data_IF_160107253146
#
_entry.id   IF_160107253146
#
_cell.length_a   1.000
_cell.length_b   1.000
_cell.length_c   1.000
_cell.angle_alpha   90.00
_cell.angle_beta   90.00
_cell.angle_gamma   90.00
#
_symmetry.space_group_name_H-M   'P 1'
#
loop_
_entity.id
_entity.type
_entity.pdbx_description
1 polymer ?
#
# COMPACT_ATOMS: atom_id res chain seq x y z
N UNK A 1 17.42 -16.95 -2.00
CA UNK A 1 18.85 -17.86 -2.29
C UNK A 1 19.82 -17.43 -2.82
N UNK A 2 19.33 -17.23 -4.29
CA UNK A 2 20.43 -16.42 -4.87
C UNK A 2 21.00 -15.18 -4.67
N UNK A 3 20.10 -14.62 -4.11
CA UNK A 3 20.35 -13.04 -4.05
C UNK A 3 21.01 -12.77 -2.34
N UNK A 4 20.62 -13.96 -1.46
CA UNK A 4 21.15 -13.92 -0.22
C UNK A 4 22.74 -14.15 -0.19
N UNK A 5 22.86 -15.09 -1.03
CA UNK A 5 24.10 -15.42 -1.49
C UNK A 5 25.23 -13.97 -1.50
N UNK A 6 24.59 -13.45 -2.11
CA UNK A 6 25.77 -12.29 -3.03
C UNK A 6 25.88 -11.12 -2.06
N UNK A 7 24.34 -10.96 -0.97
CA UNK A 7 25.39 -10.25 0.55
C UNK A 7 26.08 -10.87 1.12
N UNK A 8 25.86 -11.91 1.34
CA UNK A 8 27.32 -12.54 2.24
C UNK A 8 28.47 -12.39 1.89
N UNK A 9 29.06 -12.90 0.48
CA UNK A 9 30.02 -13.09 -0.18
C UNK A 9 30.63 -11.25 -0.76
N UNK A 10 29.41 -10.44 -0.46
CA UNK A 10 30.21 -9.02 -1.02
C UNK A 10 30.79 -8.59 0.48
N UNK A 11 30.64 -8.65 1.62
CA UNK A 11 31.03 -8.34 2.27
C UNK A 11 32.72 -9.07 2.99
N UNK A 12 33.24 -8.23 2.94
CA UNK A 12 34.51 -9.24 3.95
C UNK A 12 34.56 -9.68 5.22
N UNK A 13 33.74 -9.18 5.99
CA UNK A 13 33.65 -8.96 7.65
C UNK A 13 32.19 -9.96 7.50
N UNK A 14 31.31 -10.12 6.50
CA UNK A 14 30.43 -11.25 6.63
C UNK A 14 30.73 -12.36 6.15
N UNK A 15 31.82 -12.80 4.97
CA UNK A 15 32.43 -13.61 5.00
C UNK A 15 32.94 -14.07 5.89
N UNK A 16 34.03 -13.55 6.59
CA UNK A 16 34.69 -13.50 7.37
C UNK A 16 33.97 -14.80 8.33
N UNK A 17 32.68 -14.12 9.02
CA UNK A 17 31.90 -14.99 9.67
C UNK A 17 31.21 -16.00 9.08
N UNK A 18 31.28 -16.15 8.09
CA UNK A 18 30.56 -17.62 7.73
C UNK A 18 31.38 -18.57 7.48
N UNK A 19 32.73 -18.02 7.01
CA UNK A 19 33.94 -19.21 7.20
C UNK A 19 33.77 -19.49 8.23
N UNK A 20 33.95 -18.91 9.30
CA UNK A 20 34.46 -18.87 10.42
C UNK A 20 33.10 -20.31 11.27
N UNK A 21 31.83 -19.66 11.14
CA UNK A 21 30.89 -20.39 12.08
C UNK A 21 29.99 -21.45 11.04
N UNK A 22 30.16 -21.46 9.58
CA UNK A 22 29.51 -22.05 8.77
C UNK A 22 27.57 -21.75 8.85
N UNK A 23 27.15 -22.60 7.79
CA UNK A 23 25.41 -22.52 8.11
C UNK A 23 24.96 -22.47 9.27
N UNK A 24 25.75 -23.54 10.26
CA UNK A 24 25.06 -23.50 11.83
C UNK A 24 25.22 -22.44 12.77
N UNK A 25 25.57 -21.27 12.39
CA UNK A 25 25.75 -19.73 13.42
C UNK A 25 24.20 -19.82 14.01
N UNK A 26 24.53 -20.14 15.45
CA UNK A 26 23.22 -20.20 16.36
C UNK A 26 22.41 -19.00 15.76
N UNK A 27 20.99 -18.93 15.15
CA UNK A 27 20.30 -17.87 14.94
C UNK A 27 19.20 -18.75 14.26
N UNK A 28 18.65 -19.83 13.95
CA UNK A 28 17.85 -20.54 13.17
C UNK A 28 17.62 -21.90 13.97
N UNK A 29 16.73 -21.32 14.89
CA UNK A 29 16.30 -22.94 15.49
C UNK A 29 15.61 -22.31 17.00
N UNK A 30 14.35 -22.22 17.14
CA UNK A 30 13.76 -22.34 18.26
C UNK A 30 13.61 -23.09 18.79
N UNK A 31 14.41 -23.95 19.90
CA UNK A 31 14.41 -24.90 20.79
C UNK A 31 15.66 -24.71 21.70
N UNK A 32 15.18 -24.96 23.27
CA UNK A 32 16.29 -25.55 24.41
C UNK A 32 17.65 -26.04 24.72
N UNK A 33 18.12 -25.05 25.46
CA UNK A 33 19.34 -26.46 25.80
C UNK A 33 21.00 -25.77 25.31
N UNK A 34 22.09 -25.37 26.23
CA UNK A 34 23.07 -25.28 26.01
C UNK A 34 23.66 -26.47 26.20
N UNK A 35 24.70 -26.77 24.99
CA UNK A 35 25.68 -27.81 25.36
C UNK A 35 27.30 -27.11 24.59
N UNK A 36 27.85 -26.50 24.73
CA UNK A 36 29.67 -26.56 25.20
C UNK A 36 29.69 -25.72 26.07
N UNK A 37 30.45 -25.54 27.21
CA UNK A 37 31.47 -24.86 27.67
C UNK A 37 32.74 -25.15 26.96
N UNK A 38 33.74 -23.88 27.75
CA UNK A 38 34.79 -23.57 27.74
C UNK A 38 35.63 -23.88 25.96
N UNK A 39 36.00 -22.43 25.87
CA UNK A 39 37.12 -21.77 25.89
C UNK A 39 36.74 -19.83 25.45
N UNK A 40 37.57 -19.46 26.38
CA UNK A 40 38.29 -18.12 25.58
C UNK A 40 36.88 -16.46 25.58
N UNK A 41 37.01 -16.26 26.46
CA UNK A 41 36.83 -14.49 26.87
C UNK A 41 35.78 -13.54 25.91
N UNK A 42 34.75 -14.30 25.88
CA UNK A 42 33.74 -12.83 25.48
C UNK A 42 33.14 -13.19 26.50
N UNK A 43 32.62 -12.09 26.65
CA UNK A 43 30.99 -11.90 27.87
C UNK A 43 30.16 -12.24 26.77
N UNK A 44 29.03 -12.33 27.17
CA UNK A 44 27.55 -12.14 26.88
C UNK A 44 27.40 -11.17 26.21
N UNK A 45 27.48 -10.14 27.43
CA UNK A 45 27.26 -8.59 27.27
C UNK A 45 28.15 -7.95 26.19
N UNK A 46 29.35 -8.54 25.54
CA UNK A 46 30.33 -7.88 24.31
C UNK A 46 29.85 -8.25 23.06
N UNK A 47 29.15 -9.59 23.03
CA UNK A 47 28.54 -10.15 21.83
C UNK A 47 27.61 -9.45 21.27
N UNK A 48 26.82 -9.26 22.71
CA UNK A 48 25.63 -8.28 22.35
C UNK A 48 25.43 -7.02 21.96
N UNK A 49 26.68 -6.59 22.54
CA UNK A 49 26.78 -4.74 22.11
C UNK A 49 27.72 -4.71 20.48
N UNK A 50 27.93 -5.26 20.22
CA UNK A 50 28.59 -6.41 18.85
C UNK A 50 27.88 -6.37 17.56
N UNK A 51 26.90 -7.02 18.09
CA UNK A 51 25.37 -7.11 17.56
C UNK A 51 24.36 -5.64 17.13
N UNK A 52 24.85 -5.24 18.08
CA UNK A 52 23.72 -3.81 18.46
C UNK A 52 24.43 -2.76 17.17
N UNK A 53 25.10 -2.73 16.98
CA UNK A 53 26.17 -1.55 16.34
C UNK A 53 26.08 -1.93 14.54
N UNK A 54 26.03 -2.99 14.06
CA UNK A 54 26.06 -3.69 13.15
C UNK A 54 24.47 -3.72 12.39
N UNK A 55 23.13 -4.05 13.60
CA UNK A 55 22.07 -4.11 13.58
C UNK A 55 21.33 -2.90 13.46
N UNK A 56 22.22 -1.61 12.33
CA UNK A 56 21.74 0.20 12.75
C UNK A 56 20.07 0.00 13.30
N UNK A 57 20.21 0.92 14.38
CA UNK A 57 19.05 1.17 14.92
C UNK A 57 19.42 1.10 16.54
N UNK A 58 19.25 2.50 16.13
CA UNK A 58 18.60 3.78 16.92
C UNK A 58 17.22 3.61 17.25
N UNK A 59 16.76 2.40 17.43
CA UNK A 59 15.10 2.08 17.63
C UNK A 59 14.48 2.97 18.98
N UNK A 60 14.34 4.53 19.11
CA UNK A 60 13.39 4.82 19.29
C UNK A 60 12.47 4.21 18.70
N UNK A 61 11.57 3.23 19.99
CA UNK A 61 10.23 2.80 19.74
C UNK A 61 9.03 4.19 19.73
N UNK A 62 9.82 5.08 18.77
CA UNK A 62 8.79 6.05 18.36
C UNK A 62 7.34 5.34 18.20
N UNK A 63 6.06 5.41 18.99
CA UNK A 63 4.90 5.30 18.31
C UNK A 63 4.74 5.73 17.26
N UNK A 64 4.57 5.07 15.53
CA UNK A 64 4.90 5.07 14.93
C UNK A 64 2.77 5.50 14.52
N UNK A 65 2.35 6.90 14.77
CA UNK A 65 1.37 7.19 15.06
C UNK A 65 0.50 6.80 13.50
N UNK A 66 -0.47 5.93 13.78
CA UNK A 66 -0.97 5.15 12.79
C UNK A 66 -1.58 5.49 11.75
N UNK A 67 -1.07 5.83 10.49
CA UNK A 67 -1.38 7.09 9.63
C UNK A 67 -2.26 6.41 8.60
N UNK A 68 -3.38 6.50 9.28
CA UNK A 68 -4.59 6.11 8.25
C UNK A 68 -4.78 6.33 6.79
N UNK A 69 -5.05 5.61 5.87
CA UNK A 69 -4.77 5.21 4.79
C UNK A 69 -5.84 5.42 4.24
N UNK A 70 -6.74 6.16 3.09
CA UNK A 70 -7.78 5.60 2.83
C UNK A 70 -8.18 4.33 1.84
N UNK A 71 -8.78 3.81 1.44
CA UNK A 71 -9.16 2.88 0.61
C UNK A 71 -8.72 3.53 -1.20
N UNK A 72 -8.47 2.25 -1.73
CA UNK A 72 -8.50 2.53 -2.95
C UNK A 72 -9.52 2.22 -3.45
N UNK A 73 -9.70 3.09 -5.10
CA UNK A 73 -11.41 2.85 -5.86
C UNK A 73 -10.64 2.06 -6.74
N UNK A 74 -11.63 1.39 -7.52
CA UNK A 74 -11.69 0.66 -8.69
C UNK A 74 -12.84 1.16 -9.67
N UNK A 75 -12.13 1.78 -11.17
CA UNK A 75 -13.35 2.11 -11.93
C UNK A 75 -12.71 1.43 -13.00
N UNK A 76 -14.36 1.07 -14.45
CA UNK A 76 -14.07 0.40 -15.43
C UNK A 76 -14.31 1.52 -15.84
N UNK A 77 -13.16 1.42 -17.51
CA UNK A 77 -13.08 2.72 -18.42
C UNK A 77 -13.20 1.68 -19.79
N UNK A 78 -14.40 2.22 -20.42
CA UNK A 78 -14.69 1.66 -21.98
C UNK A 78 -14.00 2.38 -22.89
N UNK A 79 -13.05 2.33 -23.69
CA UNK A 79 -12.11 3.01 -24.40
C UNK A 79 -12.56 2.53 -26.05
N UNK A 80 -12.74 3.37 -27.16
CA UNK A 80 -12.46 3.36 -28.23
C UNK A 80 -11.31 3.26 -28.68
N UNK A 81 -11.14 1.99 -29.96
CA UNK A 81 -9.90 1.40 -30.66
C UNK A 81 -8.88 2.91 -30.64
N UNK A 82 -9.80 4.24 -31.03
CA UNK A 82 -9.07 5.57 -31.71
C UNK A 82 -8.97 6.10 -30.08
N UNK A 83 -9.62 5.97 -28.79
CA UNK A 83 -9.13 6.12 -28.28
C UNK A 83 -8.02 5.98 -27.24
N UNK A 84 -7.49 4.75 -27.91
CA UNK A 84 -6.72 3.64 -26.79
C UNK A 84 -5.29 3.85 -28.61
N UNK A 85 -5.34 4.28 -28.96
CA UNK A 85 -4.36 4.66 -30.63
C UNK A 85 -3.92 6.02 -30.05
N UNK A 86 -4.78 7.03 -29.33
CA UNK A 86 -4.55 8.51 -29.41
C UNK A 86 -4.00 8.62 -27.79
N UNK A 87 -4.32 7.95 -27.32
CA UNK A 87 -4.46 8.48 -25.66
C UNK A 87 -5.73 9.23 -25.30
N UNK A 88 -6.41 9.62 -24.60
CA UNK A 88 -7.11 10.24 -23.91
C UNK A 88 -7.22 10.51 -22.46
N UNK A 89 -7.69 12.08 -22.25
CA UNK A 89 -7.78 12.40 -20.81
C UNK A 89 -9.51 12.54 -20.92
N UNK A 90 -9.93 11.58 -19.75
CA UNK A 90 -11.58 11.72 -19.33
C UNK A 90 -11.83 11.86 -18.02
N UNK A 91 -13.08 13.01 -18.08
CA UNK A 91 -12.96 12.99 -16.64
C UNK A 91 -14.57 12.68 -15.99
N UNK A 92 -14.14 12.16 -14.60
CA UNK A 92 -15.10 10.96 -14.20
C UNK A 92 -15.72 11.57 -13.04
N UNK A 93 -17.20 11.51 -12.48
CA UNK A 93 -17.72 11.93 -11.23
C UNK A 93 -17.79 11.21 -10.89
N UNK A 94 -17.45 10.88 -9.61
CA UNK A 94 -16.82 9.55 -8.95
C UNK A 94 -17.63 10.26 -7.09
N UNK A 95 -18.01 9.06 -6.45
CA UNK A 95 -18.87 9.22 -5.37
C UNK A 95 -17.51 8.70 -4.39
N UNK A 96 -16.75 9.43 -3.56
CA UNK A 96 -15.93 9.00 -2.96
C UNK A 96 -16.18 9.44 -1.12
N UNK A 97 -15.12 9.01 -0.16
CA UNK A 97 -14.87 9.57 0.69
C UNK A 97 -14.28 11.11 0.37
N UNK A 98 -14.33 11.90 0.92
CA UNK A 98 -13.60 13.60 0.77
C UNK A 98 -13.13 13.71 2.21
N UNK A 99 -12.39 14.73 2.45
CA UNK A 99 -11.81 15.52 3.70
C UNK A 99 -13.12 16.18 3.79
N UNK A 100 -13.28 16.38 5.30
CA UNK A 100 -14.34 17.17 5.62
C UNK A 100 -13.87 18.45 5.33
N UNK A 101 -14.76 19.59 4.64
CA UNK A 101 -14.86 20.82 4.88
C UNK A 101 -14.62 21.35 5.94
N UNK A 102 -15.55 21.22 6.97
CA UNK A 102 -15.54 22.32 8.02
C UNK A 102 -14.69 21.59 9.55
N UNK A 103 -13.67 20.64 9.76
CA UNK A 103 -12.92 20.27 10.38
C UNK A 103 -11.57 20.30 8.73
N UNK A 104 -11.50 20.49 8.31
CA UNK A 104 -10.25 20.50 7.45
C UNK A 104 -9.42 18.57 7.62
N UNK A 105 -10.62 17.58 7.93
CA UNK A 105 -10.06 16.42 8.20
C UNK A 105 -9.39 15.71 9.43
N UNK A 106 -9.32 17.19 10.61
CA UNK A 106 -8.64 16.74 11.92
C UNK A 106 -10.23 15.90 12.64
N UNK A 107 -11.25 15.91 12.14
CA UNK A 107 -12.40 15.32 12.99
C UNK A 107 -13.13 15.99 13.99
N UNK A 108 -12.36 17.77 14.35
CA UNK A 108 -12.57 18.38 15.35
C UNK A 108 -13.60 19.81 15.23
N UNK A 109 -14.71 19.81 15.74
CA UNK A 109 -14.96 21.41 15.65
C UNK A 109 -14.40 22.28 16.22
N UNK A 110 -14.31 23.12 14.89
CA UNK A 110 -13.65 24.68 15.31
C UNK A 110 -12.10 24.08 15.57
N UNK A 111 -11.33 23.22 15.40
CA UNK A 111 -10.02 23.21 15.72
C UNK A 111 -9.70 22.84 16.83
N UNK A 112 -10.71 22.72 17.80
CA UNK A 112 -10.84 22.19 19.35
C UNK A 112 -9.26 20.80 19.05
N UNK A 113 -8.37 20.76 18.95
CA UNK A 113 -7.74 20.22 19.22
C UNK A 113 -8.03 18.52 19.48
N UNK A 114 -6.94 17.69 18.93
CA UNK A 114 -7.07 16.25 19.75
C UNK A 114 -5.98 16.20 21.09
N UNK A 115 -6.50 15.82 22.02
CA UNK A 115 -5.77 15.23 23.82
C UNK A 115 -5.18 14.32 23.75
N UNK A 116 -4.12 14.25 24.85
CA UNK A 116 -3.69 12.66 24.50
C UNK A 116 -4.70 11.67 25.61
N UNK A 117 -4.77 11.05 25.50
CA UNK A 117 -5.96 9.62 26.02
C UNK A 117 -5.71 9.69 27.38
N UNK A 118 -6.52 10.15 28.42
CA UNK A 118 -6.22 9.94 29.75
C UNK A 118 -5.85 8.53 30.00
N UNK A 119 -6.50 7.49 29.63
CA UNK A 119 -6.75 6.13 29.98
C UNK A 119 -5.48 5.36 29.37
N UNK A 120 -4.99 5.60 28.35
CA UNK A 120 -3.32 5.02 27.94
C UNK A 120 -2.02 6.24 27.67
N UNK A 121 -2.76 6.95 28.08
CA UNK A 121 -1.47 8.35 28.00
C UNK A 121 -0.82 7.93 26.79
N UNK A 122 -1.57 8.54 25.64
CA UNK A 122 -0.65 8.18 24.18
C UNK A 122 -0.12 7.19 23.80
N UNK A 123 -0.46 5.98 24.16
CA UNK A 123 0.04 4.55 23.87
C UNK A 123 -0.75 3.82 23.15
N UNK A 124 -2.00 3.91 23.26
CA UNK A 124 -3.35 3.41 22.24
C UNK A 124 -3.55 2.16 22.77
N UNK A 125 -3.06 1.63 23.37
CA UNK A 125 -3.34 0.23 24.07
C UNK A 125 -3.40 0.48 26.04
N UNK A 126 -4.09 -0.60 26.17
CA UNK A 126 -4.19 -1.04 27.90
C UNK A 126 -3.95 -2.19 28.24
N UNK A 127 -3.03 -2.57 29.44
CA UNK A 127 -2.55 -3.95 29.46
C UNK A 127 -3.70 -4.58 30.55
N UNK A 128 -4.13 -5.45 30.11
CA UNK A 128 -5.44 -6.15 30.49
C UNK A 128 -4.43 -7.50 31.24
N UNK A 129 -4.26 -7.40 32.58
CA UNK A 129 -4.12 -8.57 33.46
C UNK A 129 -4.83 -9.11 33.31
N UNK A 130 -4.78 -10.66 32.78
CA UNK A 130 -5.91 -11.80 33.10
C UNK A 130 -5.30 -13.01 34.10
N UNK A 131 -6.18 -13.61 35.06
CA UNK A 131 -5.71 -14.74 35.90
C UNK A 131 -5.80 -15.94 35.10
N UNK A 132 -4.51 -16.41 34.84
CA UNK A 132 -4.81 -17.68 34.05
C UNK A 132 -4.50 -19.62 34.51
N UNK A 133 -3.98 -20.17 34.69
CA UNK A 133 -4.12 -21.53 35.02
C UNK A 133 -2.51 -21.17 35.69
N UNK A 134 -1.84 -20.89 34.73
CA UNK A 134 -0.04 -20.75 34.71
C UNK A 134 0.38 -19.44 35.49
N UNK A 135 -0.94 -18.44 36.06
CA UNK A 135 -0.33 -17.65 36.79
C UNK A 135 -1.25 -16.36 36.18
N UNK A 136 -0.59 -14.67 36.54
CA UNK A 136 -0.84 -13.57 36.19
C UNK A 136 -0.26 -13.50 34.78
N UNK A 137 -1.46 -13.62 34.01
CA UNK A 137 -1.08 -13.14 32.08
C UNK A 137 -1.64 -11.93 31.64
N UNK A 138 -0.24 -10.67 31.32
CA UNK A 138 -0.73 -9.89 31.02
C UNK A 138 -0.93 -9.68 29.31
N UNK A 139 -1.70 -9.33 28.68
CA UNK A 139 -2.61 -9.11 27.38
C UNK A 139 -2.70 -7.72 27.22
N UNK A 140 -1.91 -7.43 26.23
CA UNK A 140 -1.94 -5.69 25.79
C UNK A 140 -2.89 -5.79 24.74
N UNK A 141 -3.81 -5.12 25.18
CA UNK A 141 -5.58 -5.10 24.09
C UNK A 141 -5.74 -3.05 23.50
N UNK A 142 -6.06 -3.08 22.73
CA UNK A 142 -6.53 -1.82 22.27
C UNK A 142 -6.73 -1.04 23.03
N UNK A 143 -6.73 0.66 22.96
CA UNK A 143 -7.24 1.37 24.21
C UNK A 143 -8.99 1.63 24.11
N UNK A 144 -9.97 0.98 24.56
CA UNK A 144 -11.51 1.25 24.47
C UNK A 144 -11.43 2.79 24.31
N UNK A 145 -10.85 3.64 25.29
CA UNK A 145 -11.01 4.95 25.04
C UNK A 145 -10.47 5.86 23.69
N UNK A 146 -10.00 5.49 23.19
CA UNK A 146 -8.92 5.83 21.96
C UNK A 146 -8.84 5.17 20.99
N UNK A 147 -9.20 3.90 20.75
CA UNK A 147 -9.45 3.09 19.28
C UNK A 147 -8.45 2.60 18.89
N UNK A 148 -7.21 3.14 19.85
CA UNK A 148 -5.53 2.64 18.99
C UNK A 148 -5.11 4.20 19.11
N UNK A 149 -5.66 5.59 18.78
CA UNK A 149 -5.77 6.66 18.04
C UNK A 149 -3.93 7.31 19.04
N UNK A 150 -4.28 6.44 20.50
CA UNK A 150 -3.31 7.62 21.63
C UNK A 150 -3.76 8.75 21.93
N UNK A 151 -4.65 9.44 21.21
CA UNK A 151 -5.41 10.81 21.00
C UNK A 151 -6.97 10.72 21.07
N UNK A 152 -7.61 11.46 21.83
CA UNK A 152 -9.24 11.82 21.82
C UNK A 152 -9.42 13.13 21.74
N UNK A 153 -10.15 13.27 20.39
CA UNK A 153 -11.11 14.42 20.15
C UNK A 153 -12.22 14.64 21.63
N UNK A 154 -12.34 15.81 21.66
CA UNK A 154 -12.79 16.63 22.95
C UNK A 154 -14.19 16.95 22.36
N UNK A 155 -14.43 17.84 21.19
CA UNK A 155 -15.32 18.26 20.66
C UNK A 155 -15.28 17.47 19.23
N UNK A 156 -15.81 16.33 19.04
CA UNK A 156 -16.06 16.12 17.23
C UNK A 156 -17.04 17.00 16.62
N UNK A 157 -16.60 16.59 15.51
CA UNK A 157 -16.83 18.01 14.32
C UNK A 157 -18.60 17.03 14.02
N UNK A 158 -19.43 18.06 14.08
CA UNK A 158 -20.64 18.04 13.64
C UNK A 158 -21.11 16.93 12.53
N UNK A 159 -20.30 17.33 11.75
CA UNK A 159 -20.34 17.32 9.84
C UNK A 159 -20.10 15.89 9.86
N UNK A 160 -18.87 15.35 10.62
CA UNK A 160 -18.24 13.94 10.33
C UNK A 160 -18.33 13.29 11.31
N UNK A 161 -18.64 13.93 12.46
CA UNK A 161 -18.82 12.73 13.92
C UNK A 161 -17.67 12.29 13.97
N UNK A 162 -16.83 13.25 14.06
CA UNK A 162 -15.28 12.35 14.76
C UNK A 162 -14.48 11.80 13.34
N UNK A 163 -15.11 11.32 12.35
CA UNK A 163 -14.13 10.77 11.47
C UNK A 163 -13.10 11.48 10.48
N UNK A 164 -13.24 13.02 10.33
CA UNK A 164 -12.58 13.80 9.04
C UNK A 164 -12.82 13.36 8.00
N UNK A 165 -14.10 12.34 7.45
CA UNK A 165 -14.20 12.27 6.21
C UNK A 165 -15.83 12.50 6.18
N UNK A 166 -16.26 12.81 5.13
CA UNK A 166 -17.54 12.50 4.52
C UNK A 166 -17.91 12.16 3.29
N UNK A 167 -18.74 11.39 2.74
CA UNK A 167 -19.23 10.80 1.70
C UNK A 167 -19.24 12.21 0.71
N UNK A 168 -18.73 12.38 -0.80
CA UNK A 168 -18.79 13.46 -1.55
C UNK A 168 -19.07 13.05 -2.73
N UNK A 169 -18.85 14.33 -3.82
CA UNK A 169 -18.58 13.93 -5.24
C UNK A 169 -17.27 14.83 -5.89
N UNK A 170 -16.71 13.83 -5.56
CA UNK A 170 -15.47 14.75 -7.01
C UNK A 170 -15.47 14.86 -8.69
N UNK A 171 -14.69 15.35 -9.08
CA UNK A 171 -14.90 15.22 -10.53
C UNK A 171 -13.13 15.15 -10.68
N UNK A 172 -12.72 13.80 -11.48
CA UNK A 172 -11.58 13.00 -11.31
C UNK A 172 -10.80 13.16 -12.63
N UNK A 173 -10.02 13.94 -13.07
CA UNK A 173 -9.50 14.07 -14.15
C UNK A 173 -8.10 12.87 -14.89
N UNK A 174 -8.47 12.11 -15.29
CA UNK A 174 -7.36 10.70 -15.91
C UNK A 174 -6.99 10.67 -17.13
N UNK A 175 -5.77 10.73 -16.83
CA UNK A 175 -4.75 10.48 -18.85
C UNK A 175 -4.80 9.20 -18.04
N UNK A 176 -5.32 8.45 -19.50
CA UNK A 176 -4.72 7.15 -20.14
C UNK A 176 -3.97 7.17 -21.43
N UNK A 177 -2.77 6.72 -21.34
CA UNK A 177 -1.51 7.23 -22.05
C UNK A 177 -1.83 6.22 -23.18
N UNK A 178 -1.56 6.68 -24.79
CA UNK A 178 -1.38 5.70 -25.91
C UNK A 178 -1.19 4.22 -25.60
N UNK A 179 -1.64 3.15 -26.05
CA UNK A 179 -1.32 1.97 -26.66
C UNK A 179 -1.73 1.06 -25.24
N UNK A 180 -2.76 1.30 -24.54
CA UNK A 180 -3.07 0.10 -23.41
C UNK A 180 -3.81 -0.63 -23.94
N UNK A 181 -4.20 -1.58 -23.41
CA UNK A 181 -4.21 -2.92 -23.65
C UNK A 181 -5.70 -3.39 -22.97
N UNK A 182 -6.72 -3.98 -23.06
CA UNK A 182 -7.47 -4.68 -22.36
C UNK A 182 -7.32 -5.28 -21.57
N UNK A 183 -7.88 -5.18 -19.80
CA UNK A 183 -7.37 -5.58 -18.66
C UNK A 183 -6.24 -4.78 -18.35
N UNK A 184 -5.81 -4.43 -18.66
CA UNK A 184 -4.81 -3.19 -18.02
C UNK A 184 -5.14 -2.70 -16.51
N UNK A 185 -4.14 -1.95 -16.48
CA UNK A 185 -4.73 -0.67 -15.02
C UNK A 185 -3.69 -0.03 -14.47
N UNK A 186 -4.66 0.53 -14.95
CA UNK A 186 -4.18 2.32 -14.61
C UNK A 186 -4.16 2.90 -13.47
N UNK A 187 -3.07 3.13 -12.56
CA UNK A 187 -3.28 3.84 -11.13
C UNK A 187 -2.86 5.19 -10.73
N UNK A 188 -4.26 6.20 -10.34
CA UNK A 188 -3.92 7.11 -10.61
C UNK A 188 -3.65 7.52 -9.01
N UNK A 189 -2.35 7.96 -8.30
CA UNK A 189 -2.35 7.92 -6.86
C UNK A 189 -3.01 8.95 -6.57
N UNK A 190 -3.49 8.85 -5.02
CA UNK A 190 -3.93 10.11 -4.50
C UNK A 190 -5.14 10.71 -4.68
N UNK A 191 -6.07 9.99 -5.69
CA UNK A 191 -7.17 10.44 -5.71
C UNK A 191 -8.43 9.42 -5.83
N UNK A 192 -7.96 7.96 -4.62
CA UNK A 192 -8.75 7.08 -3.95
C UNK A 192 -9.61 8.35 -2.74
N UNK A 193 -10.44 7.31 -1.56
CA UNK A 193 -10.62 7.98 -1.07
C UNK A 193 -10.00 8.38 0.10
N UNK A 194 -10.64 9.97 0.79
CA UNK A 194 -9.86 10.26 1.76
C UNK A 194 -9.38 9.65 3.15
N UNK A 195 -8.30 9.61 3.24
CA UNK A 195 -7.54 8.91 4.93
C UNK A 195 -8.80 9.74 6.00
N UNK A 196 -8.54 9.18 7.19
CA UNK A 196 -9.41 9.34 8.46
C UNK A 196 -8.26 10.24 9.22
N UNK A 197 -8.74 11.46 10.02
CA UNK A 197 -8.24 12.02 10.62
C UNK A 197 -6.86 12.53 10.10
N UNK A 198 -6.75 13.24 8.80
CA UNK A 198 -5.57 14.15 8.16
C UNK A 198 -4.47 12.79 7.38
N UNK A 199 -5.63 11.17 7.19
CA UNK A 199 -5.02 10.27 6.71
C UNK A 199 -4.29 10.66 5.60
N UNK A 200 -3.40 9.71 4.70
CA UNK A 200 -2.99 9.97 3.42
C UNK A 200 -4.25 9.15 2.06
N UNK A 201 -4.69 10.14 1.26
CA UNK A 201 -5.48 9.47 0.20
C UNK A 201 -5.19 8.31 -0.30
N UNK A 202 -5.73 7.53 -0.26
CA UNK A 202 -5.99 5.97 -1.46
C UNK A 202 -5.53 6.54 -2.78
N UNK A 203 -5.80 5.66 -3.98
CA UNK A 203 -5.63 5.48 -5.06
C UNK A 203 -6.76 5.70 -5.67
N UNK A 204 -7.12 5.61 -6.93
CA UNK A 204 -7.56 4.98 -8.34
C UNK A 204 -6.84 4.05 -9.37
N UNK A 205 -7.56 2.68 -8.94
CA UNK A 205 -7.32 1.50 -9.77
C UNK A 205 -8.29 1.34 -11.45
N UNK A 206 -7.98 2.58 -12.11
CA UNK A 206 -8.67 2.06 -13.48
C UNK A 206 -8.34 1.15 -14.56
N UNK A 207 -9.44 0.53 -14.57
CA UNK A 207 -9.25 -1.06 -15.31
C UNK A 207 -9.88 -0.18 -16.54
N UNK A 208 -9.03 -0.66 -17.43
CA UNK A 208 -9.17 -0.41 -18.86
C UNK A 208 -10.29 -1.64 -19.47
N UNK A 209 -11.69 -1.29 -19.85
CA UNK A 209 -12.34 -2.11 -21.60
C UNK A 209 -12.26 -1.51 -22.86
N UNK A 210 -11.87 -2.27 -23.53
CA UNK A 210 -11.99 -1.94 -24.91
C UNK A 210 -13.56 -2.09 -25.76
N UNK A 211 -14.13 -1.00 -26.28
CA UNK A 211 -15.07 -1.19 -26.87
C UNK A 211 -14.79 -2.42 -28.15
N UNK A 212 -15.97 -3.17 -28.31
CA UNK A 212 -15.47 -3.21 -29.87
C UNK A 212 -15.86 -2.39 -31.12
N UNK A 213 -14.63 -2.47 -32.06
CA UNK A 213 -15.03 -1.69 -33.07
C UNK A 213 -15.88 -2.65 -34.51
N UNK A 214 -16.62 -2.16 -35.07
CA UNK A 214 -17.36 -2.96 -36.12
C UNK A 214 -16.53 -2.82 -36.93
N UNK A 215 -15.37 -2.32 -37.63
CA UNK A 215 -14.24 -2.08 -39.03
C UNK A 215 -13.73 -2.70 -38.85
N UNK A 216 -12.98 -2.27 -37.92
CA UNK A 216 -11.49 -2.95 -37.14
C UNK A 216 -11.54 -3.48 -36.02
N UNK A 217 -10.19 -5.44 -36.34
CA UNK A 217 -10.14 -5.92 -35.06
C UNK A 217 -8.82 -6.00 -34.66
N UNK A 218 -8.62 -5.64 -33.67
CA UNK A 218 -7.61 -5.14 -32.73
C UNK A 218 -6.71 -6.69 -32.45
N UNK A 219 -5.76 -7.24 -32.85
CA UNK A 219 -5.10 -8.23 -32.53
C UNK A 219 -3.38 -7.49 -31.74
N UNK A 220 -2.93 -7.61 -30.41
CA UNK A 220 -2.07 -6.61 -29.97
C UNK A 220 -2.05 -5.27 -30.15
N UNK A 221 -1.03 -5.40 -31.15
CA UNK A 221 -0.32 -3.84 -31.69
C UNK A 221 -0.90 -4.30 -33.17
N UNK A 222 -1.54 -5.06 -33.57
CA UNK A 222 -2.06 -4.79 -35.36
C UNK A 222 -3.60 -4.59 -35.41
N UNK A 223 -3.97 -4.09 -36.14
CA UNK A 223 -5.43 -3.89 -36.48
C UNK A 223 -5.71 -4.41 -37.95
N UNK A 224 -6.46 -5.00 -38.07
CA UNK A 224 -7.15 -5.84 -39.05
C UNK A 224 -8.44 -5.79 -39.11
N UNK A 225 -8.39 -5.40 -41.27
CA UNK A 225 -9.31 -4.45 -41.55
C UNK A 225 -9.58 -5.92 -42.73
N UNK A 226 -11.24 -5.79 -42.54
CA UNK A 226 -11.67 -7.14 -43.36
C UNK A 226 -12.74 -6.62 -44.53
N UNK A 227 -11.54 -6.34 -45.50
CA UNK A 227 -12.11 -5.68 -47.03
C UNK A 227 -13.31 -6.95 -47.72
N UNK A 228 -14.29 -6.68 -48.02
CA UNK A 228 -14.89 -7.52 -48.97
C UNK A 228 -15.00 -6.86 -50.47
N UNK A 229 -14.30 -7.82 -51.17
CA UNK A 229 -14.17 -7.67 -52.61
C UNK A 229 -15.64 -8.47 -53.46
N UNK A 230 -15.76 -7.75 -54.27
CA UNK A 230 -16.20 -8.58 -55.56
C UNK A 230 -15.22 -9.18 -56.41
N UNK A 231 -16.35 -10.16 -56.73
CA UNK A 231 -15.58 -11.33 -57.69
C UNK A 231 -14.76 -10.51 -58.69
N UNK A 232 -15.30 -9.73 -59.66
CA UNK A 232 -14.39 -9.07 -60.72
C UNK A 232 -12.77 -8.44 -60.62
N UNK A 233 -13.37 -7.37 -59.50
CA UNK A 233 -12.13 -6.31 -58.75
C UNK A 233 -10.75 -7.88 -57.99
N UNK A 234 -11.21 -8.64 -57.51
CA UNK A 234 -10.44 -10.08 -56.74
C UNK A 234 -9.88 -11.06 -58.22
N UNK A 235 -10.49 -11.17 -59.17
CA UNK A 235 -9.60 -11.63 -60.39
C UNK A 235 -9.16 -10.47 -61.10
N UNK A 236 -9.19 -9.51 -61.50
CA UNK A 236 -8.68 -8.95 -62.53
C UNK A 236 -7.24 -7.91 -62.00
N UNK A 237 -7.50 -7.45 -60.69
CA UNK A 237 -7.23 -6.18 -59.70
C UNK A 237 -8.02 -4.51 -59.80
N UNK A 238 -7.57 -4.36 -59.13
CA UNK A 238 -8.26 -2.77 -58.67
C UNK A 238 -7.72 -1.88 -57.55
N UNK A 239 -8.22 -0.80 -57.61
CA UNK A 239 -7.95 -0.08 -56.40
C UNK A 239 -9.51 -0.08 -55.48
N UNK A 240 -8.96 -0.50 -53.98
CA UNK A 240 -9.90 0.15 -53.16
C UNK A 240 -9.09 1.16 -52.08
N UNK A 241 -10.48 1.83 -51.36
CA UNK A 241 -9.96 2.78 -50.38
C UNK A 241 -10.01 2.16 -49.00
N UNK A 242 -8.93 2.44 -48.12
CA UNK A 242 -8.84 1.90 -46.85
C UNK A 242 -9.01 2.66 -45.52
N UNK A 243 -9.97 2.70 -44.75
CA UNK A 243 -10.42 3.56 -43.86
C UNK A 243 -9.55 3.90 -42.89
#
# INVERSE_FOLDING_TARGET
>A
EAAEAYDVLHDPQKRQMYDQFGFDAPGGGFGGGSPFGAAGGFSMDDIFSMFGDIFGGRGRGGHQTQRYRGTDLRLKVRLSLQEVSTGVTKKFKVRKDVTCDHCHGSGAEAGSGSETCPNCHGTGVEIRTQQSIFGMMQTQTVCHVCGGEGTVIKNKCSHCHGEGIVKGEEVVEINIPAGVAEGMVVNVPGKGNAGRHNGVTGDIQVYIEEEPDDTFIRDGQNVIYNLLLDFPTAALGGQADIP
#
